data_IF_889960688351
#
_entry.id   IF_889960688351
#
_cell.length_a   1.000
_cell.length_b   1.000
_cell.length_c   1.000
_cell.angle_alpha   90.00
_cell.angle_beta   90.00
_cell.angle_gamma   90.00
#
_symmetry.space_group_name_H-M   'P 1'
#
loop_
_entity.id
_entity.type
_entity.pdbx_description
1 polymer ?
#
# COMPACT_ATOMS: atom_id res chain seq x y z
N UNK A 1 -3.80 -2.90 12.68
CA UNK A 1 -2.94 -2.23 12.41
C UNK A 1 -2.90 -0.36 12.43
N UNK A 2 -1.96 0.13 13.65
CA UNK A 2 -2.35 1.45 13.82
C UNK A 2 -0.83 1.48 13.86
N UNK A 3 0.32 1.12 13.06
CA UNK A 3 1.45 1.23 13.24
C UNK A 3 2.02 2.62 12.51
N UNK A 4 2.22 3.70 12.86
CA UNK A 4 2.86 4.77 12.32
C UNK A 4 4.54 4.52 12.81
N UNK A 5 5.27 4.99 12.02
CA UNK A 5 6.77 5.13 11.42
C UNK A 5 6.80 6.40 13.03
N UNK A 6 7.41 6.22 14.19
CA UNK A 6 7.88 6.90 15.14
C UNK A 6 9.14 7.48 15.01
N UNK A 7 10.46 6.62 15.04
CA UNK A 7 11.04 7.05 14.47
C UNK A 7 11.76 8.32 13.43
N UNK A 8 12.12 9.27 14.18
CA UNK A 8 12.49 10.30 12.84
C UNK A 8 13.23 10.23 11.61
N UNK A 9 14.56 9.90 11.84
CA UNK A 9 15.54 9.52 10.56
C UNK A 9 14.66 8.53 9.72
N UNK A 10 14.09 7.28 10.20
CA UNK A 10 13.14 6.80 9.24
C UNK A 10 11.80 7.50 8.84
N UNK A 11 11.06 7.99 9.54
CA UNK A 11 10.33 9.03 9.00
C UNK A 11 10.41 9.94 7.68
N UNK A 12 11.83 10.66 8.14
CA UNK A 12 12.70 11.56 6.84
C UNK A 12 13.23 10.85 5.72
N UNK A 13 13.25 9.46 6.15
CA UNK A 13 13.90 8.73 5.28
C UNK A 13 12.98 8.51 3.99
N UNK A 14 11.00 8.50 4.68
CA UNK A 14 10.40 8.06 3.08
C UNK A 14 9.77 8.87 1.95
N UNK A 15 10.79 10.41 2.39
CA UNK A 15 9.67 11.49 1.37
C UNK A 15 11.42 12.38 0.84
N UNK A 16 11.19 12.40 -0.55
CA UNK A 16 12.55 13.15 -1.06
C UNK A 16 12.01 14.31 -2.27
N UNK A 17 12.48 15.05 -2.03
CA UNK A 17 12.94 16.14 -2.87
C UNK A 17 13.18 16.25 -4.51
N UNK A 18 13.90 15.31 -4.75
CA UNK A 18 14.95 15.03 -6.22
C UNK A 18 14.23 14.71 -6.65
N UNK A 19 13.07 14.09 -6.50
CA UNK A 19 12.11 12.59 -7.60
C UNK A 19 10.87 12.97 -7.95
N UNK A 20 10.79 14.22 -8.78
CA UNK A 20 9.35 13.92 -8.53
C UNK A 20 8.69 13.15 -10.34
N UNK A 21 7.90 12.01 -9.89
CA UNK A 21 7.28 11.58 -11.11
C UNK A 21 6.58 12.87 -11.72
N UNK A 22 6.35 13.46 -13.05
CA UNK A 22 5.74 13.94 -13.94
C UNK A 22 4.23 13.81 -13.55
N UNK A 23 3.59 12.95 -13.13
CA UNK A 23 2.33 13.18 -12.75
C UNK A 23 2.47 13.98 -11.26
N UNK A 24 2.83 14.09 -10.47
CA UNK A 24 2.80 14.39 -9.00
C UNK A 24 3.31 15.79 -9.54
N UNK A 25 4.16 16.40 -10.03
CA UNK A 25 4.28 17.78 -10.33
C UNK A 25 2.81 17.89 -11.26
N UNK A 26 2.74 17.70 -12.25
CA UNK A 26 1.49 18.17 -13.33
C UNK A 26 0.03 18.06 -11.60
N UNK A 27 0.30 17.06 -11.29
CA UNK A 27 -1.29 17.39 -10.09
C UNK A 27 -0.81 18.12 -8.82
N UNK A 28 0.15 18.12 -8.80
CA UNK A 28 0.37 19.30 -7.10
C UNK A 28 -0.29 20.29 -7.37
N UNK A 29 -1.03 20.78 -6.16
CA UNK A 29 -1.00 22.17 -5.61
C UNK A 29 -0.61 22.19 -4.35
N UNK A 30 0.69 22.21 -4.02
CA UNK A 30 1.20 22.44 -3.01
C UNK A 30 1.40 21.66 -1.79
N UNK A 31 0.61 20.49 -2.00
CA UNK A 31 0.43 19.49 -0.50
C UNK A 31 0.77 17.97 -0.87
N UNK A 32 0.89 17.52 -2.12
CA UNK A 32 1.19 15.77 -2.11
C UNK A 32 2.28 15.77 -1.70
N UNK A 33 3.07 14.78 -0.65
CA UNK A 33 4.36 13.75 -0.45
C UNK A 33 4.62 13.49 -1.52
N UNK A 34 6.38 13.92 -1.74
CA UNK A 34 7.14 13.01 -2.75
C UNK A 34 7.23 11.86 -2.06
N UNK A 35 6.99 10.49 -2.90
CA UNK A 35 8.07 9.50 -2.51
C UNK A 35 9.42 9.23 -2.10
N UNK A 36 10.45 9.07 -1.51
CA UNK A 36 11.01 8.36 -1.60
C UNK A 36 11.77 7.14 -2.87
N UNK A 37 12.35 7.17 -3.57
CA UNK A 37 13.24 5.90 -4.37
C UNK A 37 12.95 4.51 -3.64
N UNK A 38 13.88 4.60 -2.76
CA UNK A 38 13.51 3.16 -1.64
C UNK A 38 11.63 2.81 -1.37
N UNK A 39 10.80 4.13 -1.12
CA UNK A 39 9.25 3.89 -1.27
C UNK A 39 8.58 3.10 -2.46
N UNK A 40 9.22 3.52 -3.30
CA UNK A 40 8.41 3.65 -4.42
C UNK A 40 8.67 1.90 -5.08
N UNK A 41 10.41 1.99 -4.32
CA UNK A 41 10.99 0.21 -5.02
C UNK A 41 10.15 -0.52 -4.50
N UNK A 42 9.93 -0.33 -3.30
CA UNK A 42 9.15 -1.21 -2.24
C UNK A 42 7.95 -1.69 -2.89
N UNK A 43 7.14 -0.35 -2.93
CA UNK A 43 5.52 -0.36 -3.28
C UNK A 43 5.54 -1.19 -5.28
N UNK A 44 6.38 -0.90 -5.54
CA UNK A 44 7.03 -1.79 -7.02
C UNK A 44 7.01 -3.02 -6.65
N UNK A 45 7.93 -4.08 -5.68
CA UNK A 45 7.90 -4.90 -5.45
C UNK A 45 7.21 -5.35 -5.10
N UNK A 46 6.53 -4.78 -4.28
CA UNK A 46 4.99 -5.19 -3.81
C UNK A 46 4.04 -5.82 -5.25
N UNK A 47 3.58 -4.43 -5.82
CA UNK A 47 2.89 -4.96 -7.05
C UNK A 47 3.02 -5.94 -7.58
N UNK A 48 4.33 -6.09 -8.09
CA UNK A 48 5.31 -7.57 -8.87
C UNK A 48 4.88 -8.81 -7.98
N UNK A 49 4.83 -8.77 -6.62
CA UNK A 49 4.31 -10.08 -6.06
C UNK A 49 2.59 -10.13 -6.15
N UNK A 50 2.32 -9.15 -5.72
CA UNK A 50 0.41 -9.29 -6.21
C UNK A 50 0.30 -9.57 -7.70
N UNK A 51 1.12 -9.06 -8.44
CA UNK A 51 0.61 -9.17 -10.59
C UNK A 51 0.72 -10.75 -10.12
N UNK A 52 1.55 -10.95 -9.84
CA UNK A 52 2.15 -12.97 -9.86
C UNK A 52 1.07 -13.77 -9.00
N UNK A 53 0.41 -13.04 -8.29
CA UNK A 53 -0.57 -13.67 -7.25
C UNK A 53 -1.63 -13.85 -8.17
N UNK A 54 -2.40 -12.58 -8.83
CA UNK A 54 -3.57 -12.08 -9.42
C UNK A 54 -3.17 -13.45 -10.93
N UNK A 55 -1.93 -13.35 -11.89
CA UNK A 55 -1.98 -14.30 -12.93
C UNK A 55 -1.85 -15.80 -12.19
N UNK A 56 -1.69 -16.19 -11.59
CA UNK A 56 -1.36 -17.46 -10.49
C UNK A 56 -3.02 -17.95 -10.08
N UNK A 57 -4.06 -16.63 -9.80
CA UNK A 57 -5.04 -17.20 -9.74
C UNK A 57 -6.58 -16.83 -10.53
N UNK A 58 -5.79 -16.88 -12.01
CA UNK A 58 -6.28 -16.52 -13.14
C UNK A 58 -7.39 -15.27 -13.38
N UNK A 59 -6.22 -14.42 -13.06
CA UNK A 59 -7.29 -12.96 -12.81
C UNK A 59 -7.89 -12.98 -11.63
N UNK A 60 -8.28 -13.75 -10.98
CA UNK A 60 -9.34 -13.52 -9.25
C UNK A 60 -8.67 -12.53 -8.19
N UNK A 61 -9.31 -12.14 -7.91
CA UNK A 61 -8.83 -11.48 -6.67
C UNK A 61 -8.26 -12.44 -5.67
N UNK A 62 -7.08 -12.11 -4.87
CA UNK A 62 -7.24 -12.89 -3.90
C UNK A 62 -7.70 -13.25 -2.90
N UNK A 63 -8.18 -14.39 -2.55
CA UNK A 63 -8.82 -15.00 -1.17
C UNK A 63 -8.42 -15.48 -0.37
N UNK A 64 -8.50 -15.43 1.10
CA UNK A 64 -8.02 -15.80 2.09
C UNK A 64 -7.42 -14.99 3.27
N UNK A 65 -7.33 -15.20 4.76
CA UNK A 65 -7.00 -14.47 5.55
C UNK A 65 -5.34 -15.12 5.58
N UNK A 66 -4.60 -14.01 4.89
CA UNK A 66 -2.77 -14.64 4.26
C UNK A 66 -2.04 -13.89 3.41
N UNK A 67 -2.76 -13.50 2.29
CA UNK A 67 -2.22 -13.52 1.29
C UNK A 67 -1.58 -12.25 1.27
N UNK A 68 -1.90 -11.05 1.99
CA UNK A 68 -1.24 -9.94 2.37
C UNK A 68 0.48 -10.62 3.52
N UNK A 69 0.54 -11.08 4.11
CA UNK A 69 1.27 -11.51 4.84
C UNK A 69 2.22 -12.23 3.93
N UNK A 70 1.87 -13.00 2.91
CA UNK A 70 3.09 -13.96 1.67
C UNK A 70 3.48 -12.96 1.16
N UNK A 71 2.35 -11.57 0.54
CA UNK A 71 3.41 -11.20 -0.05
C UNK A 71 4.60 -9.80 0.98
N UNK A 72 4.02 -9.26 1.37
CA UNK A 72 4.90 -8.94 2.81
C UNK A 72 6.47 -9.74 2.75
N UNK A 73 6.12 -11.27 2.87
CA UNK A 73 7.18 -11.60 3.56
C UNK A 73 8.36 -11.79 1.95
N UNK A 74 7.13 -12.27 1.02
CA UNK A 74 8.45 -12.31 -0.18
C UNK A 74 9.00 -11.02 -0.52
N UNK A 75 8.21 -9.99 -0.45
CA UNK A 75 9.02 -8.62 -0.53
C UNK A 75 10.18 -8.67 0.20
N UNK A 76 9.80 -9.08 1.56
CA UNK A 76 11.19 -8.74 2.48
C UNK A 76 12.12 -9.53 1.89
N UNK A 77 11.73 -10.88 1.50
CA UNK A 77 13.10 -11.34 1.02
C UNK A 77 13.41 -11.02 -0.38
N UNK A 78 12.63 -10.54 -1.07
CA UNK A 78 13.32 -9.81 -2.04
C UNK A 78 13.98 -8.27 -2.44
N UNK A 79 14.00 -7.93 -1.50
CA UNK A 79 14.61 -6.52 -0.74
C UNK A 79 15.95 -6.42 0.13
N UNK A 80 15.63 -7.57 0.59
CA UNK A 80 17.18 -7.96 1.60
C UNK A 80 18.53 -7.55 1.67
N UNK A 81 18.75 -7.52 -0.03
CA UNK A 81 20.51 -7.32 -0.56
C UNK A 81 19.81 -6.41 -1.12
N UNK A 82 19.02 -5.40 -1.04
CA UNK A 82 18.78 -4.14 -1.92
C UNK A 82 19.26 -2.59 -1.20
N UNK A 83 19.93 -1.90 -1.19
CA UNK A 83 20.20 -0.59 -0.75
C UNK A 83 19.32 0.32 -0.82
N UNK A 84 18.02 0.04 -0.36
CA UNK A 84 16.61 0.77 -0.78
C UNK A 84 16.81 2.45 0.29
N UNK A 85 17.66 2.35 0.96
CA UNK A 85 17.70 3.47 2.17
C UNK A 85 18.97 3.82 2.85
N UNK A 86 19.96 4.30 1.39
CA UNK A 86 20.99 4.40 1.52
C UNK A 86 21.32 5.33 3.29
N UNK A 87 20.72 6.18 3.27
CA UNK A 87 20.80 7.68 4.10
C UNK A 87 20.38 6.96 5.79
N UNK A 88 19.76 5.46 6.02
CA UNK A 88 19.32 4.84 6.81
C UNK A 88 20.71 3.89 7.09
N UNK A 89 21.77 3.09 6.37
CA UNK A 89 22.54 2.48 6.71
C UNK A 89 23.49 2.66 8.34
N UNK A 90 23.83 3.65 8.21
CA UNK A 90 24.69 3.83 10.05
C UNK A 90 23.28 3.68 10.83
N UNK A 91 21.89 4.59 10.65
CA UNK A 91 21.07 4.27 11.17
C UNK A 91 20.88 2.65 12.07
N UNK A 92 21.00 1.94 10.88
CA UNK A 92 20.35 0.34 10.73
C UNK A 92 21.35 -0.39 12.34
N UNK A 93 22.76 0.00 12.35
CA UNK A 93 24.19 -0.37 13.14
C UNK A 93 23.54 0.02 14.66
N UNK A 94 22.34 1.54 14.49
CA UNK A 94 22.64 1.61 15.98
C UNK A 94 21.35 0.93 16.61
N UNK A 95 21.10 -0.09 16.34
CA UNK A 95 19.81 -0.62 17.19
C UNK A 95 19.87 -2.21 16.61
N UNK A 96 19.38 -3.11 17.77
CA UNK A 96 18.73 -4.30 17.88
C UNK A 96 18.29 -5.20 16.41
N UNK A 97 19.27 -6.30 16.11
CA UNK A 97 18.93 -6.84 15.02
C UNK A 97 17.59 -7.25 14.39
N UNK A 98 16.85 -7.43 15.30
CA UNK A 98 15.52 -7.54 14.89
C UNK A 98 14.33 -6.95 15.29
N UNK A 99 14.75 -5.09 15.69
CA UNK A 99 14.28 -4.21 15.35
C UNK A 99 15.23 -3.29 14.49
N UNK A 100 15.63 -3.89 13.45
CA UNK A 100 16.40 -2.98 12.40
C UNK A 100 15.02 -2.59 11.51
N UNK A 101 15.38 -1.26 11.49
CA UNK A 101 13.90 -0.10 10.91
C UNK A 101 14.02 -0.40 10.05
N UNK A 102 14.96 -0.64 8.90
CA UNK A 102 14.69 -0.71 7.56
C UNK A 102 13.84 -1.93 7.50
N UNK A 103 14.11 -3.04 7.61
CA UNK A 103 13.23 -4.22 7.88
C UNK A 103 11.25 -4.03 8.04
N UNK A 104 11.59 -3.09 9.04
CA UNK A 104 9.80 -2.46 9.97
C UNK A 104 9.45 -1.66 8.55
N UNK A 105 10.36 -0.95 7.77
CA UNK A 105 9.70 -0.14 6.79
C UNK A 105 9.12 -0.59 5.44
N UNK A 106 10.16 -1.78 5.33
CA UNK A 106 9.74 -2.67 4.09
C UNK A 106 8.45 -3.12 4.16
N UNK A 107 8.38 -3.62 5.74
CA UNK A 107 6.96 -4.68 5.96
C UNK A 107 6.12 -3.51 6.00
N UNK A 108 6.46 -2.75 6.80
CA UNK A 108 5.22 -1.84 6.82
C UNK A 108 4.22 -0.77 5.30
N UNK A 109 5.05 -0.38 4.66
CA UNK A 109 5.26 0.34 3.19
C UNK A 109 4.27 -1.02 2.69
N UNK A 110 4.93 -2.12 2.30
CA UNK A 110 3.96 -3.28 1.67
C UNK A 110 2.51 -3.94 2.27
N UNK A 111 2.74 -3.76 3.80
CA UNK A 111 1.48 -3.87 4.25
C UNK A 111 0.02 -3.14 3.73
N UNK A 112 0.68 -1.64 3.62
CA UNK A 112 -0.26 -0.50 3.49
C UNK A 112 -0.44 -0.47 2.16
N UNK A 113 0.45 -0.90 1.32
CA UNK A 113 0.49 -0.67 -0.21
C UNK A 113 -0.67 -2.25 -0.94
N UNK A 114 -0.39 -3.50 -0.05
CA UNK A 114 -1.64 -4.32 0.12
C UNK A 114 -3.14 -4.03 0.49
N UNK A 115 -3.15 -3.51 1.32
CA UNK A 115 -4.21 -2.56 1.60
C UNK A 115 -5.26 -2.22 0.55
N UNK A 116 -3.89 -0.78 0.40
CA UNK A 116 -4.52 0.27 -0.91
C UNK A 116 -4.82 -0.67 -1.97
N UNK A 117 -4.09 -1.85 -2.57
CA UNK A 117 -4.51 -2.20 -4.00
C UNK A 117 -5.75 -3.54 -3.35
N UNK A 118 -6.00 -4.05 -2.60
CA UNK A 118 -6.91 -4.61 -2.47
C UNK A 118 -8.53 -3.95 -2.21
N UNK A 119 -8.53 -2.92 -1.30
CA UNK A 119 -9.68 -1.71 -1.72
C UNK A 119 -9.52 -1.27 -3.57
N UNK A 120 -8.91 -1.09 -4.00
CA UNK A 120 -8.62 -0.55 -5.65
C UNK A 120 -9.67 -1.66 -6.05
N UNK A 121 -9.29 -2.84 -5.97
CA UNK A 121 -9.93 -4.08 -6.78
C UNK A 121 -10.89 -4.10 -5.97
N UNK A 122 -11.34 -4.26 -4.95
CA UNK A 122 -12.99 -4.47 -4.38
C UNK A 122 -13.72 -3.35 -4.78
N UNK A 123 -13.24 -2.24 -5.13
CA UNK A 123 -13.92 -1.07 -5.59
C UNK A 123 -14.24 -1.03 -7.16
N UNK A 124 -13.05 -1.61 -7.98
CA UNK A 124 -13.75 -2.18 -9.88
C UNK A 124 -14.51 -3.10 -9.74
N UNK A 125 -14.74 -3.88 -8.76
CA UNK A 125 -15.58 -5.38 -8.80
C UNK A 125 -16.65 -4.73 -8.30
N UNK A 126 -17.07 -3.97 -7.63
CA UNK A 126 -17.94 -3.09 -7.31
C UNK A 126 -18.74 -2.08 -8.21
N UNK A 127 -17.72 -1.81 -9.03
CA UNK A 127 -18.44 -0.52 -9.73
C UNK A 127 -18.86 -0.97 -11.29
N UNK A 128 -17.95 -2.71 -11.50
CA UNK A 128 -18.99 -3.85 -12.49
C UNK A 128 -19.76 -4.12 -12.07
N UNK A 129 -19.97 -4.68 -10.79
CA UNK A 129 -21.73 -4.55 -10.70
C UNK A 129 -22.53 -3.86 -10.26
N UNK A 130 -22.05 -2.69 -10.92
CA UNK A 130 -23.10 -1.39 -10.63
C UNK A 130 -23.52 -1.07 -12.10
N UNK A 131 -22.47 -1.44 -12.94
CA UNK A 131 -22.86 -1.21 -14.28
C UNK A 131 -23.73 -1.53 -15.08
N UNK A 132 -25.02 -0.91 -15.41
CA UNK A 132 -25.77 -1.36 -15.85
C UNK A 132 -27.25 -0.95 -14.83
N UNK A 133 -26.97 -0.70 -13.72
CA UNK A 133 -27.88 -1.14 -12.37
C UNK A 133 -27.61 0.69 -11.54
N UNK A 134 -28.87 1.32 -11.54
CA UNK A 134 -29.02 2.51 -10.82
C UNK A 134 -29.39 1.75 -9.45
N UNK A 135 -28.13 1.78 -8.99
CA UNK A 135 -28.05 1.33 -7.51
C UNK A 135 -28.84 2.17 -6.06
N UNK A 136 -28.81 3.41 -6.26
CA UNK A 136 -29.03 4.40 -5.43
C UNK A 136 -30.14 4.74 -5.43
N UNK A 137 -31.63 3.19 -5.49
CA UNK A 137 -33.23 3.94 -5.33
C UNK A 137 -33.72 2.26 -4.58
N UNK A 138 -33.06 1.83 -5.11
CA UNK A 138 -33.86 0.07 -4.26
C UNK A 138 -33.69 -0.28 -2.79
N UNK A 139 -33.23 1.10 -2.10
CA UNK A 139 -33.59 1.00 -0.57
C UNK A 139 -33.43 2.24 0.27
N UNK A 140 -34.19 3.00 -0.58
CA UNK A 140 -34.30 4.89 -0.09
C UNK A 140 -35.92 4.71 0.22
N UNK A 141 -37.14 3.47 0.39
CA UNK A 141 -38.26 3.64 0.94
C UNK A 141 -37.94 3.33 2.34
N UNK A 142 -37.77 5.09 3.06
CA UNK A 142 -38.82 4.99 4.44
C UNK A 142 -39.75 4.44 4.59
N UNK A 143 -39.78 3.79 5.29
CA UNK A 143 -41.07 2.97 6.19
C UNK A 143 -42.05 4.04 6.47
N UNK A 144 -42.77 4.50 6.23
CA UNK A 144 -44.13 5.83 6.63
C UNK A 144 -44.44 4.91 7.64
N UNK A 145 -44.09 4.90 8.90
CA UNK A 145 -44.99 4.54 9.68
C UNK A 145 -46.34 5.64 10.15
N UNK A 146 -47.33 5.86 9.98
CA UNK A 146 -48.37 5.93 10.37
C UNK A 146 -48.95 5.64 11.73
N UNK A 147 -48.87 6.45 12.93
CA UNK A 147 -49.20 6.27 13.95
C UNK A 147 -50.96 5.93 14.12
N UNK A 148 -51.09 5.03 14.72
CA UNK A 148 -52.66 5.31 14.86
C UNK A 148 -53.40 6.62 15.77
#
# INVERSE_FOLDING_TARGET
MKEKVTCLPCSQALTSDDLVHRFITLKDRGGLQKPSPGITAVCQATERCFQGLLKTNGGRAPHGSGTSAAIVTQVLSDCSEKNLFPQLHNHMFDMCVEANHVHVLVKIASAWYCKVRLNHIARRETDKIKEGKVVRKKLTKLINFYGD
#
